data_IF_473326024873
#
_entry.id   IF_473326024873
#
_cell.length_a   1.000
_cell.length_b   1.000
_cell.length_c   1.000
_cell.angle_alpha   90.00
_cell.angle_beta   90.00
_cell.angle_gamma   90.00
#
_symmetry.space_group_name_H-M   'P 1'
#
loop_
_entity.id
_entity.type
_entity.pdbx_description
1 polymer ?
#
# COMPACT_ATOMS: atom_id res chain seq x y z
N UNK A 1 13.79 9.79 6.14
CA UNK A 1 13.07 9.21 5.35
C UNK A 1 11.63 8.76 6.28
N UNK A 2 10.57 8.42 5.83
CA UNK A 2 9.21 8.20 6.41
C UNK A 2 8.67 6.51 5.95
N UNK A 3 9.03 5.76 6.70
CA UNK A 3 8.91 4.35 5.82
C UNK A 3 7.12 4.08 6.05
N UNK A 4 7.01 3.29 4.61
CA UNK A 4 5.62 2.75 4.34
C UNK A 4 6.22 1.26 3.94
N UNK A 5 5.46 0.40 4.79
CA UNK A 5 5.29 -1.04 4.96
C UNK A 5 4.64 -1.95 4.03
N UNK A 6 4.75 -2.75 2.86
CA UNK A 6 3.77 -3.23 2.73
C UNK A 6 3.76 -4.63 2.67
N UNK A 7 3.09 -5.36 3.31
CA UNK A 7 2.84 -7.02 3.65
C UNK A 7 2.02 -7.76 2.91
N UNK A 8 2.56 -9.03 2.20
CA UNK A 8 1.88 -9.92 2.02
C UNK A 8 2.00 -11.19 2.09
N UNK A 9 1.57 -12.24 1.81
CA UNK A 9 2.36 -13.57 2.00
C UNK A 9 3.90 -14.02 2.06
N UNK A 10 4.14 -14.02 0.60
CA UNK A 10 5.45 -14.59 0.36
C UNK A 10 6.46 -13.58 -0.10
N UNK A 11 6.26 -12.55 -0.25
CA UNK A 11 6.79 -10.90 -0.54
C UNK A 11 7.60 -11.38 -1.77
N UNK A 12 6.73 -12.04 -2.71
CA UNK A 12 7.21 -12.10 -4.42
C UNK A 12 6.62 -11.37 -5.46
N UNK A 13 5.15 -11.26 -5.14
CA UNK A 13 3.46 -10.81 -6.01
C UNK A 13 3.64 -9.65 -5.39
N UNK A 14 2.42 -9.11 -4.83
CA UNK A 14 1.61 -8.30 -4.12
C UNK A 14 2.05 -7.46 -3.29
N UNK A 15 3.42 -7.44 -2.73
CA UNK A 15 3.73 -5.89 -1.85
C UNK A 15 5.23 -5.57 -2.17
N UNK A 16 5.92 -7.03 -3.27
CA UNK A 16 6.91 -6.15 -3.42
C UNK A 16 6.06 -5.25 -5.29
N UNK A 17 4.88 -5.69 -6.10
CA UNK A 17 4.70 -4.73 -6.60
C UNK A 17 4.85 -3.80 -6.10
N UNK A 18 3.52 -3.53 -5.09
CA UNK A 18 2.91 -2.41 -4.13
C UNK A 18 4.49 -1.13 -3.73
N UNK A 19 5.45 -1.85 -3.06
CA UNK A 19 6.72 -0.95 -2.92
C UNK A 19 7.50 -0.49 -4.39
N UNK A 20 7.29 -1.26 -5.76
CA UNK A 20 8.17 -0.68 -6.50
C UNK A 20 7.31 0.12 -7.27
N UNK A 21 5.96 0.25 -7.27
CA UNK A 21 5.28 1.08 -7.91
C UNK A 21 5.13 2.28 -7.39
N UNK A 22 4.52 2.08 -5.77
CA UNK A 22 4.93 3.36 -5.54
C UNK A 22 6.31 4.21 -5.23
N UNK A 23 7.37 3.39 -5.41
CA UNK A 23 8.76 4.07 -5.59
C UNK A 23 8.67 5.00 -6.83
N UNK A 24 8.07 4.60 -7.86
CA UNK A 24 8.62 5.26 -9.01
C UNK A 24 6.88 6.33 -9.41
N UNK A 25 5.97 6.08 -8.11
CA UNK A 25 5.04 7.42 -8.57
C UNK A 25 5.15 8.24 -7.50
N UNK A 26 6.00 8.06 -6.27
CA UNK A 26 6.72 9.11 -5.70
C UNK A 26 6.68 10.72 -6.56
N UNK A 27 6.50 11.60 -6.45
CA UNK A 27 7.16 12.87 -6.68
C UNK A 27 9.04 12.64 -6.34
N UNK A 28 9.85 13.42 -7.40
CA UNK A 28 11.23 13.69 -6.60
C UNK A 28 11.52 14.53 -5.59
N UNK A 29 12.34 14.17 -4.84
CA UNK A 29 12.31 14.27 -3.53
C UNK A 29 11.23 14.31 -2.19
N UNK A 30 10.18 13.12 -2.42
CA UNK A 30 9.46 12.56 -1.60
C UNK A 30 10.32 12.44 -0.66
N UNK A 31 10.29 12.71 1.01
CA UNK A 31 10.80 12.01 2.08
C UNK A 31 10.05 10.47 2.71
N UNK A 32 9.63 9.58 1.45
CA UNK A 32 9.18 8.54 1.84
C UNK A 32 9.95 7.20 1.57
N UNK A 33 10.08 6.47 2.32
CA UNK A 33 10.61 5.46 1.89
C UNK A 33 10.04 4.34 1.55
N UNK A 34 9.14 3.59 0.59
CA UNK A 34 8.55 2.50 0.32
C UNK A 34 9.16 0.90 0.65
N UNK A 35 8.62 0.22 1.54
CA UNK A 35 9.45 -1.26 1.58
C UNK A 35 8.63 -2.28 1.67
N UNK A 36 8.64 -3.55 1.83
CA UNK A 36 7.86 -4.69 1.89
C UNK A 36 8.36 -5.90 2.70
N UNK A 37 7.61 -6.92 2.88
CA UNK A 37 7.93 -7.90 3.71
C UNK A 37 6.42 -8.76 3.52
N UNK A 38 7.00 -10.39 3.70
CA UNK A 38 5.98 -11.22 3.95
C UNK A 38 5.53 -11.86 5.00
N UNK A 39 4.34 -12.12 5.65
CA UNK A 39 4.41 -12.93 6.64
C UNK A 39 4.63 -14.67 7.04
N UNK A 40 5.27 -15.22 5.66
CA UNK A 40 5.40 -16.43 5.19
C UNK A 40 6.70 -16.11 4.62
N UNK A 41 7.22 -15.21 3.98
CA UNK A 41 8.63 -14.70 3.54
C UNK A 41 9.47 -15.78 3.76
N UNK A 42 10.24 -16.34 2.69
CA UNK A 42 11.96 -17.12 3.01
C UNK A 42 12.69 -15.63 2.58
N UNK A 43 13.77 -15.46 3.23
CA UNK A 43 14.67 -14.84 2.62
C UNK A 43 15.43 -15.06 1.24
N UNK A 44 15.37 -14.62 0.08
CA UNK A 44 15.69 -14.57 -1.35
C UNK A 44 15.73 -13.76 -2.23
N UNK A 45 16.94 -13.76 -3.46
CA UNK A 45 16.99 -13.13 -3.92
C UNK A 45 16.04 -12.83 -4.92
N UNK A 46 15.24 -11.72 -5.38
CA UNK A 46 14.63 -11.31 -6.60
C UNK A 46 13.08 -11.83 -5.69
N UNK A 47 12.27 -10.89 -6.84
CA UNK A 47 10.67 -11.63 -6.71
C UNK A 47 10.56 -12.72 -7.79
N UNK A 48 9.11 -12.89 -8.30
CA UNK A 48 8.69 -13.87 -9.62
C UNK A 48 9.25 -13.33 -10.40
N UNK A 49 9.52 -14.14 -11.32
CA UNK A 49 9.89 -13.48 -12.83
C UNK A 49 8.54 -13.15 -13.51
N UNK A 50 6.87 -13.64 -13.15
CA UNK A 50 5.94 -13.20 -13.85
C UNK A 50 5.69 -11.86 -13.58
N UNK A 51 5.81 -11.89 -12.05
CA UNK A 51 5.37 -10.50 -11.17
C UNK A 51 6.74 -9.16 -11.75
N UNK A 52 7.62 -9.54 -12.13
CA UNK A 52 8.80 -8.93 -12.58
C UNK A 52 8.19 -8.25 -13.42
N UNK A 53 7.83 -8.79 -14.94
CA UNK A 53 7.70 -8.83 -16.08
C UNK A 53 6.37 -7.46 -15.91
N UNK A 54 5.72 -7.79 -14.98
CA UNK A 54 4.37 -7.28 -15.08
C UNK A 54 5.03 -5.75 -14.38
N UNK A 55 5.38 -5.92 -13.63
CA UNK A 55 6.38 -4.35 -12.90
C UNK A 55 7.08 -3.75 -13.76
N UNK A 56 7.68 -4.38 -14.36
CA UNK A 56 8.30 -3.10 -15.63
C UNK A 56 7.46 -2.76 -16.87
N UNK A 57 6.53 -3.53 -17.02
CA UNK A 57 5.37 -3.06 -17.66
C UNK A 57 5.22 -1.52 -17.20
N UNK A 58 4.76 -2.07 -16.05
CA UNK A 58 4.32 -0.29 -15.40
C UNK A 58 5.33 0.22 -15.07
N UNK A 59 6.21 -0.10 -15.10
CA UNK A 59 7.07 1.33 -15.47
C UNK A 59 8.01 1.18 -13.64
N UNK A 60 8.30 -0.15 -13.24
CA UNK A 60 8.67 0.08 -11.93
C UNK A 60 10.19 -0.95 -12.51
N UNK A 61 11.09 -0.93 -11.05
CA UNK A 61 11.73 -1.56 -11.64
C UNK A 61 12.41 -2.63 -10.06
N UNK A 62 12.23 -3.77 -10.57
CA UNK A 62 12.45 -5.62 -10.13
C UNK A 62 13.91 -5.48 -9.72
N UNK A 63 15.27 -4.91 -10.21
CA UNK A 63 16.73 -5.02 -10.01
C UNK A 63 16.66 -4.78 -8.64
N UNK A 64 17.88 -5.46 -8.08
CA UNK A 64 18.22 -5.83 -6.89
C UNK A 64 17.14 -5.42 -5.03
N UNK A 65 16.23 -6.43 -5.61
CA UNK A 65 15.00 -6.86 -4.51
C UNK A 65 15.25 -8.22 -4.08
N UNK A 66 14.86 -8.39 -2.71
CA UNK A 66 15.55 -9.34 -2.12
C UNK A 66 14.07 -9.77 -0.92
N UNK A 67 13.34 -10.90 -1.19
CA UNK A 67 12.01 -11.22 -0.22
C UNK A 67 12.55 -11.39 1.20
N UNK A 68 11.88 -11.09 2.15
CA UNK A 68 12.17 -10.95 3.32
C UNK A 68 10.90 -10.96 4.61
N UNK A 69 11.01 -12.00 5.42
CA UNK A 69 9.83 -12.10 6.13
C UNK A 69 9.91 -10.49 7.13
N UNK A 70 8.22 -10.66 7.61
CA UNK A 70 7.66 -9.48 8.35
C UNK A 70 8.36 -9.84 9.68
N UNK A 71 8.97 -9.14 10.70
CA UNK A 71 9.27 -9.14 11.57
C UNK A 71 8.65 -7.66 12.60
N UNK A 72 8.69 -7.71 13.61
CA UNK A 72 8.04 -6.70 14.66
C UNK A 72 9.26 -5.61 14.75
N UNK A 73 10.12 -5.78 14.54
CA UNK A 73 10.91 -3.96 14.38
C UNK A 73 10.51 -3.81 13.27
N UNK A 74 9.91 -4.05 11.99
CA UNK A 74 9.61 -3.50 10.57
C UNK A 74 8.40 -3.48 10.95
N UNK A 75 7.33 -4.08 11.13
CA UNK A 75 6.38 -2.99 11.84
C UNK A 75 6.36 -2.02 12.87
N UNK A 76 7.10 -1.95 13.76
CA UNK A 76 7.16 -0.98 14.83
C UNK A 76 7.67 0.32 14.34
N UNK A 77 9.05 0.18 13.52
CA UNK A 77 9.39 1.38 12.60
C UNK A 77 8.79 2.37 11.67
N UNK A 78 7.72 1.33 10.80
CA UNK A 78 7.10 1.66 9.64
C UNK A 78 5.87 2.98 10.01
N UNK A 79 6.05 3.89 9.68
CA UNK A 79 5.12 4.62 9.88
C UNK A 79 3.51 4.50 9.06
N UNK A 80 3.65 4.03 8.21
CA UNK A 80 2.43 3.18 8.20
C UNK A 80 2.84 1.70 7.21
N UNK A 81 1.70 0.58 7.83
CA UNK A 81 1.84 -0.64 7.04
C UNK A 81 0.21 -0.65 6.78
N UNK A 82 0.82 -1.48 5.58
CA UNK A 82 -0.22 -1.80 4.46
C UNK A 82 -0.81 -3.17 3.80
N UNK A 83 -1.02 -3.97 4.41
CA UNK A 83 -1.99 -5.01 3.93
C UNK A 83 -2.26 -5.49 2.81
N UNK A 84 -1.90 -6.47 1.80
CA UNK A 84 -2.45 -6.61 0.81
C UNK A 84 -3.81 -7.38 0.94
N UNK A 85 -3.94 -7.62 2.11
CA UNK A 85 -5.29 -8.40 2.24
C UNK A 85 -5.50 -8.63 4.10
N UNK A 86 -6.73 -8.55 4.74
CA UNK A 86 -7.28 -8.42 6.05
C UNK A 86 -5.74 -8.99 7.20
N UNK A 87 -5.65 -10.40 6.40
CA UNK A 87 -4.70 -11.30 7.20
C UNK A 87 -3.51 -10.99 7.39
N UNK A 88 -3.15 -10.19 6.41
CA UNK A 88 -1.32 -9.71 6.48
C UNK A 88 -1.59 -8.44 7.24
N UNK A 89 -2.93 -7.62 7.51
CA UNK A 89 -3.20 -6.48 8.69
C UNK A 89 -2.58 -6.86 9.97
N UNK A 90 -3.73 -7.91 9.78
CA UNK A 90 -3.81 -8.63 11.56
C UNK A 90 -2.25 -9.32 11.17
N UNK A 91 -1.20 -9.95 10.76
CA UNK A 91 -0.59 -10.27 11.18
C UNK A 91 0.72 -9.37 11.40
N UNK A 92 0.37 -7.88 11.30
CA UNK A 92 1.36 -6.74 11.30
C UNK A 92 1.06 -6.48 13.17
N UNK A 93 -0.50 -6.30 13.32
CA UNK A 93 -0.88 -5.89 14.11
C UNK A 93 -0.35 -6.67 15.49
N UNK A 94 -0.56 -8.19 15.54
CA UNK A 94 -0.03 -9.58 16.35
C UNK A 94 1.29 -9.19 16.58
N UNK A 95 2.26 -9.08 15.50
CA UNK A 95 3.37 -8.83 15.83
C UNK A 95 4.10 -6.85 16.59
N UNK A 96 3.20 -6.44 16.40
CA UNK A 96 3.25 -4.89 17.17
C UNK A 96 1.95 -4.45 17.19
N UNK A 97 1.09 -4.73 18.52
CA UNK A 97 0.12 -4.26 18.64
C UNK A 97 0.12 -2.67 19.23
N UNK A 98 0.85 -2.02 19.27
CA UNK A 98 1.06 -0.58 19.16
C UNK A 98 0.74 0.15 17.89
N UNK A 99 1.34 -0.96 16.82
CA UNK A 99 1.03 -0.14 15.26
C UNK A 99 -0.32 -0.14 14.96
N UNK A 100 -1.30 -1.10 15.61
CA UNK A 100 -3.28 -0.72 15.63
C UNK A 100 -3.12 0.39 14.36
N UNK A 101 -3.00 1.61 15.11
CA UNK A 101 -3.66 2.51 14.44
C UNK A 101 -3.03 3.28 13.13
N UNK A 102 -1.72 2.76 12.90
CA UNK A 102 -1.64 2.60 11.31
C UNK A 102 -1.32 1.53 10.60
N UNK A 103 -1.87 0.52 11.18
CA UNK A 103 -2.27 -0.84 10.03
C UNK A 103 -3.05 -0.53 9.72
N UNK A 104 -3.18 -0.78 8.15
CA UNK A 104 -4.81 -0.76 7.14
C UNK A 104 -4.61 -1.85 5.84
N UNK A 105 -5.82 -2.35 5.67
CA UNK A 105 -5.02 -2.63 3.89
C UNK A 105 -4.85 -1.63 2.90
N UNK A 106 -4.04 -2.06 1.99
CA UNK A 106 -3.92 -1.15 1.08
C UNK A 106 -4.78 -0.12 0.69
N UNK A 107 -5.96 -0.89 0.28
CA UNK A 107 -7.21 -0.14 0.03
C UNK A 107 -8.33 0.52 0.66
N UNK A 108 -8.35 -0.28 1.94
CA UNK A 108 -8.72 0.47 3.06
C UNK A 108 -8.48 1.87 3.26
N UNK A 109 -6.65 1.70 3.29
CA UNK A 109 -6.32 3.15 3.51
C UNK A 109 -6.82 4.28 2.66
N UNK A 110 -6.45 3.95 1.10
CA UNK A 110 -6.24 5.01 0.15
C UNK A 110 -8.51 5.25 0.61
N UNK A 111 -9.19 4.19 0.69
CA UNK A 111 -10.53 4.94 0.81
C UNK A 111 -10.82 5.73 1.50
N UNK A 112 -9.97 5.34 2.96
CA UNK A 112 -10.50 6.09 4.16
C UNK A 112 -9.31 7.82 4.24
N UNK A 113 -8.56 7.84 3.03
CA UNK A 113 -7.54 8.95 3.65
C UNK A 113 -8.34 9.57 2.26
N UNK A 114 -9.25 9.66 0.98
CA UNK A 114 -9.64 10.08 -0.02
C UNK A 114 -11.24 10.42 0.18
N UNK A 115 -11.59 10.81 1.37
CA UNK A 115 -13.12 10.59 1.92
C UNK A 115 -14.11 9.75 1.78
N UNK A 116 -13.63 8.34 1.47
CA UNK A 116 -14.60 7.21 1.09
C UNK A 116 -15.34 7.52 -0.08
N UNK A 117 -15.17 8.49 -0.64
CA UNK A 117 -16.07 8.54 -2.36
C UNK A 117 -15.77 7.74 -3.43
N UNK A 118 -16.70 6.52 -3.16
CA UNK A 118 -16.71 5.63 -3.89
C UNK A 118 -17.09 6.03 -5.09
N UNK A 119 -16.14 5.47 -6.35
CA UNK A 119 -16.57 5.20 -7.53
C UNK A 119 -17.58 5.05 -8.01
N UNK A 120 -18.70 4.47 -7.19
CA UNK A 120 -19.95 3.95 -7.16
C UNK A 120 -20.87 5.59 -7.73
N UNK A 121 -20.66 7.08 -6.88
CA UNK A 121 -21.57 7.81 -7.65
C UNK A 121 -21.29 8.75 -8.98
N UNK A 122 -19.89 8.24 -9.87
CA UNK A 122 -19.85 9.17 -11.11
C UNK A 122 -19.21 10.73 -11.00
N UNK A 123 -19.30 11.27 -10.22
CA UNK A 123 -18.32 12.67 -9.32
C UNK A 123 -17.07 12.38 -9.46
N UNK A 124 -16.39 13.01 -10.10
CA UNK A 124 -15.06 13.19 -10.27
C UNK A 124 -14.64 14.32 -8.67
N UNK A 125 -14.35 13.47 -7.86
CA UNK A 125 -13.70 14.37 -6.58
C UNK A 125 -13.42 16.09 -7.07
N UNK A 126 -14.70 16.78 -6.65
CA UNK A 126 -14.44 18.17 -6.32
C UNK A 126 -13.09 18.39 -5.41
N UNK A 127 -12.01 18.72 -5.49
CA UNK A 127 -10.77 19.08 -4.64
C UNK A 127 -10.89 19.65 -3.50
N UNK A 128 -11.38 18.24 -2.46
CA UNK A 128 -11.78 18.69 -0.87
C UNK A 128 -11.78 17.81 0.10
N UNK A 129 -10.26 17.72 0.49
CA UNK A 129 -10.62 17.11 2.02
C UNK A 129 -9.30 17.24 2.71
N UNK A 130 -8.30 16.70 1.86
CA UNK A 130 -6.59 16.82 2.35
C UNK A 130 -6.31 18.22 2.31
N UNK A 131 -6.79 18.85 1.49
CA UNK A 131 -6.48 19.93 1.81
C UNK A 131 -5.95 20.91 3.24
N UNK A 132 -4.45 20.42 3.36
CA UNK A 132 -4.29 21.06 5.04
C UNK A 132 -3.27 20.12 5.33
N UNK A 133 -3.31 18.88 5.40
CA UNK A 133 -2.65 17.67 6.05
C UNK A 133 -1.27 17.41 5.53
N UNK A 134 0.16 18.25 5.56
CA UNK A 134 0.69 17.93 4.79
C UNK A 134 1.62 17.33 5.04
N UNK A 135 1.71 16.15 4.43
CA UNK A 135 2.92 15.05 5.18
C UNK A 135 2.09 13.83 5.79
N UNK A 136 2.78 12.02 5.31
CA UNK A 136 2.07 11.19 5.69
C UNK A 136 1.44 11.26 7.71
N UNK A 137 1.82 11.47 8.80
CA UNK A 137 1.44 11.55 9.55
C UNK A 137 0.31 11.82 10.00
N UNK A 138 -0.30 13.17 9.90
CA UNK A 138 -1.69 13.98 10.06
C UNK A 138 -2.61 12.82 8.91
N UNK A 139 -2.38 12.25 7.44
CA UNK A 139 -2.87 11.73 6.49
C UNK A 139 -3.05 10.18 7.14
N UNK A 140 -2.14 9.63 8.31
CA UNK A 140 -2.64 8.23 8.81
C UNK A 140 -3.55 8.56 9.97
N UNK A 141 -3.70 9.53 10.88
CA UNK A 141 -4.26 9.58 11.81
C UNK A 141 -5.91 10.22 11.29
N UNK A 142 -5.26 11.08 9.97
CA UNK A 142 -7.07 11.16 9.83
C UNK A 142 -7.83 10.17 9.65
N UNK A 143 -6.90 9.00 8.56
CA UNK A 143 -7.71 7.83 7.99
C UNK A 143 -8.35 6.50 9.31
N UNK A 144 -7.28 6.86 10.53
CA UNK A 144 -7.41 5.99 11.93
C UNK A 144 -8.89 6.55 12.57
N UNK A 145 -8.93 7.92 12.31
CA UNK A 145 -10.02 8.74 12.88
C UNK A 145 -11.10 8.28 12.61
N UNK A 146 -11.73 8.11 11.23
CA UNK A 146 -12.42 7.31 10.10
C UNK A 146 -12.62 6.16 10.39
N UNK A 147 -12.37 5.47 10.53
CA UNK A 147 -11.69 3.74 11.25
C UNK A 147 -12.93 3.58 11.40
N UNK A 148 -14.55 2.67 11.45
CA UNK A 148 -15.83 2.86 12.83
C UNK A 148 -16.45 4.01 11.92
N UNK A 149 -15.89 4.84 11.68
CA UNK A 149 -17.26 5.97 11.51
C UNK A 149 -17.89 6.15 9.52
N UNK A 150 -17.04 5.06 8.97
CA UNK A 150 -17.08 5.05 7.83
C UNK A 150 -18.20 3.26 7.72
N UNK A 151 -19.34 3.29 6.94
CA UNK A 151 -20.04 1.94 6.71
C UNK A 151 -18.46 0.73 6.46
N UNK A 152 -19.23 -0.59 7.20
CA UNK A 152 -18.35 -1.44 6.38
C UNK A 152 -18.33 -1.56 5.21
N UNK A 153 -17.21 -2.21 4.24
CA UNK A 153 -17.40 -2.68 2.65
C UNK A 153 -17.14 -3.69 3.47
N UNK A 154 -17.57 -4.87 1.95
CA UNK A 154 -17.05 -6.34 1.74
C UNK A 154 -15.69 -6.08 1.45
N UNK A 155 -15.41 -7.79 2.44
CA UNK A 155 -13.96 -7.94 2.29
C UNK A 155 -12.85 -7.43 1.26
N UNK A 156 -13.52 -8.14 -0.18
CA UNK A 156 -13.18 -8.08 -1.16
C UNK A 156 -12.71 -6.81 -1.75
N UNK A 157 -13.17 -5.80 -1.91
CA UNK A 157 -13.51 -4.57 -1.75
C UNK A 157 -11.81 -3.94 -1.28
N UNK A 158 -11.81 -4.19 0.11
CA UNK A 158 -10.66 -3.53 0.67
C UNK A 158 -9.43 -4.45 0.29
N UNK A 159 -9.55 -5.81 -0.49
CA UNK A 159 -8.56 -6.91 -0.62
C UNK A 159 -7.95 -6.57 -1.89
N UNK A 160 -6.58 -6.98 -1.68
CA UNK A 160 -6.02 -7.34 -3.26
C UNK A 160 -5.99 -8.48 -3.74
N UNK A 161 -6.94 -9.07 -4.37
CA UNK A 161 -6.59 -10.63 -5.41
C UNK A 161 -5.31 -11.12 -5.61
N UNK A 162 -5.24 -12.35 -4.55
CA UNK A 162 -4.08 -13.52 -4.70
C UNK A 162 -3.75 -13.88 -6.11
N UNK A 163 -2.91 -13.41 -6.95
CA UNK A 163 -2.33 -14.19 -8.10
C UNK A 163 -1.88 -15.92 -7.77
N UNK A 164 -1.26 -15.74 -6.93
CA UNK A 164 -0.70 -17.30 -6.43
C UNK A 164 -1.35 -18.00 -7.09
N UNK A 165 -0.67 -19.38 -7.81
CA UNK A 165 -1.29 -20.29 -8.32
C UNK A 165 -2.78 -19.98 -9.28
N UNK A 166 -2.88 -18.94 -9.83
CA UNK A 166 -3.77 -18.68 -11.02
C UNK A 166 -3.58 -18.13 -12.35
N UNK A 167 -4.48 -18.12 -13.13
CA UNK A 167 -3.99 -17.56 -14.65
C UNK A 167 -3.21 -16.52 -14.50
N UNK A 168 -2.75 -16.02 -15.49
CA UNK A 168 -1.67 -14.93 -15.80
C UNK A 168 -2.73 -13.85 -15.91
N UNK A 169 -3.71 -13.54 -16.28
CA UNK A 169 -4.64 -12.53 -16.42
C UNK A 169 -4.87 -11.88 -14.78
N UNK A 170 -4.90 -12.81 -14.22
CA UNK A 170 -5.31 -12.14 -11.91
C UNK A 170 -4.02 -11.88 -11.63
N UNK A 171 -2.85 -12.02 -12.11
CA UNK A 171 -1.60 -11.24 -11.75
C UNK A 171 -1.54 -9.74 -12.72
N UNK A 172 -2.12 -9.74 -13.78
CA UNK A 172 -2.16 -8.68 -14.34
C UNK A 172 -3.56 -7.72 -13.50
N UNK A 173 -4.88 -7.98 -13.54
CA UNK A 173 -5.41 -7.01 -12.67
C UNK A 173 -5.02 -6.71 -11.14
N UNK A 174 -4.21 -8.16 -10.16
CA UNK A 174 -3.79 -7.70 -9.20
C UNK A 174 -2.66 -6.43 -9.38
N UNK A 175 -1.96 -6.40 -10.61
CA UNK A 175 -1.12 -5.45 -10.65
C UNK A 175 -1.69 -3.86 -11.37
N UNK A 176 -2.56 -3.65 -11.63
CA UNK A 176 -3.67 -2.49 -12.08
C UNK A 176 -4.30 -2.24 -10.88
N UNK A 177 -4.86 -2.93 -10.10
CA UNK A 177 -5.62 -3.11 -8.69
C UNK A 177 -4.61 -2.22 -8.42
N UNK A 178 -2.77 -2.32 -7.42
CA UNK A 178 -1.58 -2.26 -7.44
C UNK A 178 -1.54 -1.12 -7.52
N UNK A 179 -1.22 -0.92 -9.07
CA UNK A 179 -1.06 0.71 -9.22
C UNK A 179 -1.92 1.97 -9.28
N UNK A 180 -3.38 1.31 -9.48
CA UNK A 180 -4.05 2.58 -8.92
C UNK A 180 -4.25 3.04 -7.66
N UNK A 181 -3.68 1.78 -6.82
CA UNK A 181 -4.04 2.60 -5.45
C UNK A 181 -2.93 2.90 -4.59
N UNK A 182 -1.54 2.79 -5.20
CA UNK A 182 -0.85 3.43 -4.81
C UNK A 182 -0.28 4.66 -5.86
N UNK A 183 -0.99 5.40 -7.01
CA UNK A 183 -1.04 6.54 -6.96
C UNK A 183 -1.94 7.32 -6.56
N UNK A 184 -2.99 6.92 -6.05
CA UNK A 184 -3.90 7.44 -5.20
C UNK A 184 -2.84 8.07 -3.69
N UNK A 185 -2.10 6.43 -3.20
CA UNK A 185 -1.51 6.99 -2.16
C UNK A 185 -0.11 8.02 -2.41
N UNK A 186 0.57 8.35 -3.35
CA UNK A 186 1.37 8.87 -3.82
C UNK A 186 0.69 10.12 -3.92
N UNK A 187 -0.11 10.56 -4.96
CA UNK A 187 -0.79 12.14 -4.25
C UNK A 187 -1.08 12.04 -2.95
N UNK A 188 -1.71 11.76 -2.36
CA UNK A 188 -1.84 12.08 -1.16
C UNK A 188 -0.61 12.24 -0.07
N UNK A 189 0.68 12.19 -0.86
CA UNK A 189 1.73 12.21 0.04
C UNK A 189 2.39 13.56 -0.77
N UNK A 190 2.18 13.74 -1.92
CA UNK A 190 2.31 14.72 -3.19
C UNK A 190 1.87 15.31 -2.79
N UNK A 191 1.02 15.94 -2.17
CA UNK A 191 -0.21 17.50 -1.69
C UNK A 191 0.66 18.64 -0.98
N UNK A 192 2.16 17.95 -0.69
CA UNK A 192 2.66 18.81 0.37
C UNK A 192 3.38 19.96 -0.46
N UNK A 193 3.82 19.44 -1.93
CA UNK A 193 4.77 20.80 -2.28
C UNK A 193 4.08 21.93 -3.21
N UNK A 194 4.10 22.92 -2.60
CA UNK A 194 3.88 24.32 -2.85
C UNK A 194 5.05 24.98 -2.00
N UNK A 195 6.00 25.13 -2.47
CA UNK A 195 7.01 26.25 -2.21
C UNK A 195 7.34 27.05 -3.10
N UNK A 196 6.76 28.71 -3.02
CA UNK A 196 6.71 29.41 -4.23
C UNK A 196 8.00 29.73 -4.53
#
# INVERSE_FOLDING_TARGET
MTRILFVCTGNVYRSVLAERLLAVRLAPGAAVLPESAGTRARPRPGMDPAARAVLERLGGDGSGFTARRLTAPLVADAALVLGLAREHREAAVRLAPSAMRRCFTLKEFVRLATDGTDEAQGRVPEEGAARGATGLGPVVAAAAARRGAVLPVPAAEDEVTDPWDRPHEVLDECAQDIDRAVRRLALLLGGGGVRG
#
